data_IF_905107197797
#
_entry.id   IF_905107197797
#
_cell.length_a   1.000
_cell.length_b   1.000
_cell.length_c   1.000
_cell.angle_alpha   90.00
_cell.angle_beta   90.00
_cell.angle_gamma   90.00
#
_symmetry.space_group_name_H-M   'P 1'
#
loop_
_entity.id
_entity.type
_entity.pdbx_description
1 polymer ?
#
# COMPACT_ATOMS: atom_id res chain seq x y z
N UNK A 1 -16.32 5.61 9.84
CA UNK A 1 -14.96 5.36 9.18
C UNK A 1 -15.21 3.73 8.09
N UNK A 2 -14.32 3.98 7.32
CA UNK A 2 -14.20 3.05 5.90
C UNK A 2 -13.05 2.21 6.50
N UNK A 3 -13.37 0.83 6.47
CA UNK A 3 -12.29 -0.24 6.19
C UNK A 3 -11.56 -0.25 5.05
N UNK A 4 -10.87 0.04 4.87
CA UNK A 4 -9.47 0.29 3.84
C UNK A 4 -8.93 -0.75 3.49
N UNK A 5 -9.21 -1.80 4.18
CA UNK A 5 -9.07 -3.40 3.78
C UNK A 5 -9.96 -4.21 2.76
N UNK A 6 -10.97 -3.09 2.89
CA UNK A 6 -12.38 -3.42 1.79
C UNK A 6 -12.85 -2.75 0.69
N UNK A 7 -11.52 -1.67 0.45
CA UNK A 7 -11.60 -0.54 -1.01
C UNK A 7 -10.73 -1.36 -1.57
N UNK A 8 -10.97 -1.22 -2.84
CA UNK A 8 -10.18 -1.00 -4.02
C UNK A 8 -8.92 -0.39 -4.40
N UNK A 9 -8.10 -1.70 -4.50
CA UNK A 9 -6.75 -1.03 -4.54
C UNK A 9 -5.99 -1.06 -6.27
N UNK A 10 -5.56 0.86 -6.30
CA UNK A 10 -4.83 0.89 -7.16
C UNK A 10 -3.49 1.28 -6.99
N UNK A 11 -2.75 1.59 -7.66
CA UNK A 11 -1.02 1.83 -7.79
C UNK A 11 -1.26 3.03 -8.85
N UNK A 12 -0.14 4.23 -8.12
CA UNK A 12 0.84 5.04 -8.89
C UNK A 12 1.27 4.61 -9.80
N UNK A 13 2.01 5.08 -11.08
CA UNK A 13 2.74 4.56 -11.82
C UNK A 13 4.05 4.49 -11.40
N UNK A 14 4.30 5.02 -10.51
CA UNK A 14 5.79 5.00 -9.72
C UNK A 14 6.12 3.72 -8.92
N UNK A 15 4.80 3.76 -8.40
CA UNK A 15 4.89 2.36 -7.41
C UNK A 15 4.70 1.04 -7.64
N UNK A 16 3.89 1.46 -9.20
CA UNK A 16 3.74 0.17 -9.74
C UNK A 16 5.12 -0.81 -10.11
N UNK A 17 5.72 0.51 -10.84
CA UNK A 17 7.36 0.20 -11.26
C UNK A 17 8.09 -0.78 -10.39
N UNK A 18 8.35 0.14 -9.09
CA UNK A 18 8.93 -0.22 -8.07
C UNK A 18 8.39 -1.58 -7.65
N UNK A 19 7.34 -1.74 -7.42
CA UNK A 19 7.35 -3.27 -6.81
C UNK A 19 7.44 -4.43 -8.06
N UNK A 20 7.42 -4.19 -9.45
CA UNK A 20 7.74 -4.95 -10.56
C UNK A 20 9.48 -4.97 -10.55
N UNK A 21 10.14 -3.85 -10.54
CA UNK A 21 11.35 -3.76 -10.63
C UNK A 21 12.16 -4.21 -9.50
N UNK A 22 11.61 -3.47 -8.58
CA UNK A 22 12.80 -3.57 -7.27
C UNK A 22 12.59 -4.85 -6.72
N UNK A 23 11.07 -5.17 -6.30
CA UNK A 23 10.77 -6.02 -5.34
C UNK A 23 10.33 -7.24 -5.95
N UNK A 24 10.43 -7.25 -7.39
CA UNK A 24 10.07 -8.31 -8.31
C UNK A 24 8.51 -9.02 -7.70
N UNK A 25 7.56 -8.08 -7.50
CA UNK A 25 6.37 -8.69 -6.82
C UNK A 25 5.11 -8.43 -7.82
N UNK A 26 4.30 -9.34 -8.14
CA UNK A 26 3.44 -9.13 -9.19
C UNK A 26 2.38 -8.00 -8.16
N UNK A 27 0.89 -7.55 -8.95
CA UNK A 27 0.64 -6.80 -8.35
C UNK A 27 -0.68 -7.33 -7.57
N UNK A 28 -1.26 -8.69 -7.97
CA UNK A 28 -2.11 -9.48 -7.36
C UNK A 28 -1.67 -9.97 -6.01
N UNK A 29 -0.13 -10.13 -6.17
CA UNK A 29 0.60 -10.76 -4.47
C UNK A 29 0.49 -9.30 -3.21
N UNK A 30 0.49 -8.00 -3.89
CA UNK A 30 0.64 -6.92 -3.68
C UNK A 30 -0.25 -6.73 -2.75
N UNK A 31 -1.46 -7.25 -3.57
CA UNK A 31 -3.13 -6.64 -2.78
C UNK A 31 -3.46 -7.46 -1.70
N UNK A 32 -2.86 -9.01 -1.99
CA UNK A 32 -3.05 -9.74 -1.32
C UNK A 32 -2.15 -8.86 0.69
N UNK A 33 -1.15 -8.56 0.40
CA UNK A 33 -0.25 -8.19 1.56
C UNK A 33 -0.93 -6.83 1.95
N UNK A 34 -1.06 -5.46 1.02
CA UNK A 34 -1.76 -5.07 1.65
C UNK A 34 -3.37 -4.88 2.34
N UNK A 35 -4.28 -5.83 1.93
CA UNK A 35 -5.16 -6.41 2.72
C UNK A 35 -4.88 -6.95 4.06
N UNK A 36 -3.51 -7.10 4.32
CA UNK A 36 -3.71 -8.05 5.88
C UNK A 36 -2.47 -7.27 6.34
N UNK A 37 -2.47 -5.90 5.47
CA UNK A 37 -1.06 -5.19 6.55
C UNK A 37 -1.84 -4.47 7.77
N UNK A 38 -0.68 -4.11 8.48
CA UNK A 38 -0.66 -3.09 9.69
C UNK A 38 -0.65 -1.92 9.29
N UNK A 39 -1.48 -1.33 9.71
CA UNK A 39 -2.11 0.58 9.59
C UNK A 39 -0.54 0.83 10.70
N UNK A 40 0.03 1.77 10.44
CA UNK A 40 1.01 2.66 10.91
C UNK A 40 0.58 3.99 11.01
N UNK A 41 0.25 4.67 10.08
CA UNK A 41 -0.84 5.67 10.16
C UNK A 41 -1.95 5.45 9.04
N UNK A 42 -3.30 5.83 10.26
CA UNK A 42 -4.21 5.71 9.45
C UNK A 42 -4.35 7.23 8.20
N UNK A 43 -5.22 7.12 7.43
CA UNK A 43 -5.89 8.51 6.68
C UNK A 43 -7.26 8.72 7.17
N UNK A 44 -7.46 10.12 7.75
CA UNK A 44 -8.70 10.25 8.40
C UNK A 44 -9.29 10.96 7.18
N UNK A 45 -8.86 11.91 6.30
CA UNK A 45 -9.67 12.69 5.33
C UNK A 45 -9.13 12.08 4.15
N UNK A 46 -9.61 12.25 3.02
CA UNK A 46 -9.80 12.42 1.88
C UNK A 46 -8.38 12.99 1.29
N UNK A 47 -7.58 12.11 0.71
CA UNK A 47 -6.49 13.44 -0.19
C UNK A 47 -5.48 12.69 1.01
N UNK A 48 -5.95 12.54 2.68
CA UNK A 48 -4.31 12.70 3.39
C UNK A 48 -3.67 11.13 2.74
N UNK A 49 -2.49 11.07 3.84
CA UNK A 49 -1.66 10.40 3.54
C UNK A 49 -1.47 9.44 4.38
N UNK A 50 -1.26 8.03 4.27
CA UNK A 50 -1.50 7.09 5.19
C UNK A 50 -0.12 6.13 4.85
N UNK A 51 0.28 5.13 5.87
CA UNK A 51 1.20 4.73 5.75
C UNK A 51 1.09 2.92 6.39
N UNK A 52 1.08 1.93 5.75
CA UNK A 52 0.83 0.50 6.08
C UNK A 52 1.94 -0.57 5.68
N UNK A 53 1.92 -1.12 6.86
CA UNK A 53 3.05 -2.19 6.34
C UNK A 53 3.15 -3.52 6.74
N UNK A 54 3.98 -4.29 5.65
CA UNK A 54 3.90 -6.14 5.40
C UNK A 54 5.12 -6.55 5.54
N UNK A 55 4.99 -7.60 6.31
CA UNK A 55 6.32 -8.20 5.90
C UNK A 55 6.24 -9.09 5.43
N UNK A 56 7.14 -9.11 4.22
CA UNK A 56 7.08 -10.06 2.89
C UNK A 56 8.89 -10.68 2.68
N UNK A 57 8.66 -12.06 3.33
CA UNK A 57 10.05 -13.08 3.14
C UNK A 57 10.38 -12.15 4.59
N UNK A 58 11.53 -11.80 5.19
CA UNK A 58 12.11 -11.27 5.85
C UNK A 58 12.36 -9.81 5.57
N UNK A 59 11.75 -9.15 4.74
CA UNK A 59 11.45 -7.63 4.54
C UNK A 59 10.39 -6.81 5.09
N UNK A 60 10.78 -6.23 5.72
CA UNK A 60 9.81 -4.86 6.22
C UNK A 60 9.41 -3.52 4.97
N UNK A 61 7.99 -4.07 4.74
CA UNK A 61 7.71 -2.96 3.42
C UNK A 61 6.59 -1.96 3.54
N UNK A 62 6.96 -0.64 3.85
CA UNK A 62 5.79 0.20 3.86
C UNK A 62 5.35 0.58 2.69
N UNK A 63 3.80 0.89 2.41
CA UNK A 63 3.13 1.29 1.25
C UNK A 63 2.42 2.68 1.95
N UNK A 64 2.94 3.76 1.23
CA UNK A 64 2.73 4.88 1.21
C UNK A 64 1.13 5.26 0.67
N UNK A 65 0.17 5.23 0.72
CA UNK A 65 -0.65 5.47 0.69
C UNK A 65 -1.87 6.51 0.09
N UNK A 66 -2.98 6.78 0.01
CA UNK A 66 -4.23 7.69 0.16
C UNK A 66 -5.02 7.37 -0.23
N UNK A 67 -6.41 7.91 0.34
CA UNK A 67 -7.76 6.83 -0.61
C UNK A 67 -8.37 8.54 -1.14
N UNK A 68 -8.82 8.26 -2.45
CA UNK A 68 -9.34 9.06 -2.67
C UNK A 68 -10.83 8.25 -3.53
N UNK A 69 -11.76 9.12 -3.97
CA UNK A 69 -12.94 8.73 -3.92
C UNK A 69 -13.38 6.99 -4.44
N UNK A 70 -13.17 7.12 -2.50
CA UNK A 70 -13.66 5.06 -2.16
C UNK A 70 -12.40 3.99 -2.54
N UNK A 71 -11.20 4.70 -3.08
CA UNK A 71 -10.53 4.09 -3.73
C UNK A 71 -8.78 4.11 -2.82
N UNK A 72 -8.53 2.91 -3.08
CA UNK A 72 -6.89 2.98 -1.87
C UNK A 72 -5.81 3.15 -2.79
N UNK A 73 -4.81 4.17 -2.80
CA UNK A 73 -4.21 4.45 -3.85
C UNK A 73 -2.81 4.55 -3.29
N UNK A 74 -2.15 3.64 -3.89
CA UNK A 74 -0.92 3.54 -3.48
C UNK A 74 0.61 4.38 -3.99
N UNK A 75 0.84 5.57 -3.24
CA UNK A 75 1.88 6.17 -3.88
C UNK A 75 3.16 5.94 -4.23
N UNK A 76 3.87 5.10 -2.75
CA UNK A 76 4.89 4.46 -3.31
C UNK A 76 5.38 3.36 -2.11
N UNK A 77 6.45 3.12 -1.97
CA UNK A 77 6.94 1.93 -1.63
C UNK A 77 7.93 2.22 -0.62
N UNK A 78 8.37 1.41 0.26
CA UNK A 78 9.64 2.04 0.79
C UNK A 78 10.05 0.44 1.43
N UNK A 79 11.22 0.23 1.22
CA UNK A 79 11.92 -0.99 2.08
C UNK A 79 12.16 -0.69 3.53
N UNK A 80 12.04 -1.22 4.61
CA UNK A 80 12.32 -1.29 6.28
C UNK A 80 13.60 -1.94 6.65
N UNK A 81 14.54 -1.23 6.41
CA UNK A 81 15.94 -2.08 7.23
C UNK A 81 15.68 -2.49 8.78
#
# INVERSE_FOLDING_TARGET
>A
MQNIHTLPINFKKHAALMLLQRFKLSLDEVKHYIKTAKILKPVEKDGNIGILQSTIGDAKIKFVFTIREKALWIITVEECK
#
